data_IF_110997844667
#
_entry.id   IF_110997844667
#
_cell.length_a   1.000
_cell.length_b   1.000
_cell.length_c   1.000
_cell.angle_alpha   90.00
_cell.angle_beta   90.00
_cell.angle_gamma   90.00
#
_symmetry.space_group_name_H-M   'P 1'
#
loop_
_entity.id
_entity.type
_entity.pdbx_description
1 polymer ?
#
# COMPACT_ATOMS: atom_id res chain seq x y z
N UNK A 1 -11.17 35.02 -33.15
CA UNK A 1 -11.03 35.57 -31.37
C UNK A 1 -11.41 33.90 -30.42
N UNK A 2 -13.02 33.30 -30.70
CA UNK A 2 -13.27 32.48 -30.34
C UNK A 2 -12.45 31.28 -30.47
N UNK A 3 -11.83 30.63 -31.39
CA UNK A 3 -11.06 29.67 -31.96
C UNK A 3 -9.84 29.68 -30.56
N UNK A 4 -9.40 30.46 -30.64
CA UNK A 4 -8.38 30.97 -29.75
C UNK A 4 -8.50 31.13 -28.20
N UNK A 5 -10.04 31.46 -27.80
CA UNK A 5 -10.19 31.54 -26.50
C UNK A 5 -10.72 29.28 -26.20
N UNK A 6 -11.09 28.90 -27.38
CA UNK A 6 -11.24 27.29 -27.25
C UNK A 6 -9.34 26.01 -26.98
N UNK A 7 -8.54 26.87 -28.01
CA UNK A 7 -7.46 26.23 -27.63
C UNK A 7 -7.08 26.56 -26.49
N UNK A 8 -6.55 27.47 -26.15
CA UNK A 8 -6.25 28.07 -24.52
C UNK A 8 -7.00 27.22 -23.85
N UNK A 9 -8.66 27.01 -24.04
CA UNK A 9 -9.23 26.37 -22.77
C UNK A 9 -8.83 24.96 -22.87
N UNK A 10 -8.49 24.34 -24.05
CA UNK A 10 -8.00 23.00 -24.37
C UNK A 10 -6.73 22.90 -23.75
N UNK A 11 -5.12 23.31 -23.73
CA UNK A 11 -4.30 23.59 -23.30
C UNK A 11 -4.34 24.03 -21.53
N UNK A 12 -5.28 24.56 -20.62
CA UNK A 12 -5.39 24.41 -19.33
C UNK A 12 -5.54 23.61 -19.13
N UNK A 13 -6.55 23.07 -19.74
CA UNK A 13 -7.47 21.22 -18.91
C UNK A 13 -6.12 20.49 -19.82
N UNK A 14 -5.33 20.60 -20.24
CA UNK A 14 -4.15 19.94 -20.34
C UNK A 14 -3.17 19.72 -19.61
N UNK A 15 -3.36 20.71 -18.81
CA UNK A 15 -1.82 20.98 -17.96
C UNK A 15 -2.74 21.18 -17.00
N UNK A 16 -3.95 21.10 -16.41
CA UNK A 16 -4.31 20.38 -15.16
C UNK A 16 -4.24 18.94 -14.73
N UNK A 17 -4.06 17.73 -15.67
CA UNK A 17 -3.96 16.13 -15.36
C UNK A 17 -2.57 15.84 -15.22
N UNK A 18 -1.95 16.89 -14.89
CA UNK A 18 -0.34 16.06 -14.13
C UNK A 18 -0.54 16.55 -12.91
N UNK A 19 -1.08 16.32 -12.15
CA UNK A 19 -1.57 15.66 -10.68
C UNK A 19 -1.63 14.61 -10.20
N UNK A 20 -0.14 14.02 -10.20
CA UNK A 20 0.17 12.97 -9.90
C UNK A 20 -0.67 12.78 -8.57
N UNK A 21 -2.02 11.65 -8.95
CA UNK A 21 -2.28 11.25 -7.62
C UNK A 21 -1.35 10.15 -6.89
N UNK A 22 -1.32 10.30 -6.13
CA UNK A 22 -0.49 9.32 -5.64
C UNK A 22 -1.15 7.90 -5.29
N UNK A 23 -1.16 7.36 -6.25
CA UNK A 23 -2.20 5.99 -6.11
C UNK A 23 -1.92 4.87 -5.63
N UNK A 24 -2.43 4.44 -4.58
CA UNK A 24 -2.16 2.99 -4.30
C UNK A 24 -2.42 2.18 -5.21
N UNK A 25 -1.95 1.07 -5.25
CA UNK A 25 -2.21 -0.45 -6.41
C UNK A 25 -2.35 -1.32 -5.05
N UNK A 26 -3.40 -2.15 -5.56
CA UNK A 26 -3.37 -3.70 -4.46
C UNK A 26 -3.84 -4.79 -5.73
N UNK A 27 -2.94 -5.53 -5.56
CA UNK A 27 -2.56 -7.06 -6.00
C UNK A 27 -2.77 -8.02 -4.95
N UNK A 28 -3.35 -9.38 -5.34
CA UNK A 28 -3.23 -10.53 -4.81
C UNK A 28 -1.88 -11.56 -5.63
N UNK A 29 -0.85 -11.52 -4.76
CA UNK A 29 0.19 -12.03 -5.22
C UNK A 29 0.71 -13.81 -4.96
N UNK A 30 -0.13 -14.31 -4.13
CA UNK A 30 -0.63 -15.41 -3.93
C UNK A 30 -2.07 -16.06 -3.12
N UNK A 31 -2.63 -17.18 -2.66
CA UNK A 31 -3.36 -17.44 -1.96
C UNK A 31 -3.47 -16.83 -0.78
N UNK A 32 -4.01 -15.92 0.04
CA UNK A 32 -4.16 -15.11 1.18
C UNK A 32 -3.23 -14.51 1.45
N UNK A 33 -1.96 -13.91 0.40
CA UNK A 33 -0.89 -12.87 0.13
C UNK A 33 -1.94 -11.72 -1.36
N UNK A 34 -1.22 -10.66 -0.47
CA UNK A 34 -1.98 -9.26 -1.04
C UNK A 34 -0.78 -8.15 -0.62
N UNK A 35 -0.29 -7.36 -1.64
CA UNK A 35 0.59 -6.52 -2.14
C UNK A 35 -0.09 -5.12 -2.07
N UNK A 36 0.19 -4.35 -1.26
CA UNK A 36 -0.73 -2.98 -1.49
C UNK A 36 1.00 -1.99 -2.07
N UNK A 37 0.93 -1.36 -2.83
CA UNK A 37 2.13 -0.39 -3.17
C UNK A 37 1.44 1.01 -2.98
N UNK A 38 2.24 2.38 -2.54
CA UNK A 38 1.98 3.64 -2.28
C UNK A 38 3.14 4.29 -3.48
N UNK A 39 3.00 5.12 -4.56
CA UNK A 39 3.74 5.65 -5.27
C UNK A 39 4.76 5.13 -5.67
N UNK A 40 6.60 5.19 -5.61
CA UNK A 40 6.91 4.76 -6.02
C UNK A 40 8.18 4.04 -4.90
N UNK A 41 8.09 2.97 -5.02
CA UNK A 41 9.02 1.95 -4.16
C UNK A 41 10.71 2.53 -4.22
N UNK A 42 11.49 2.52 -3.09
CA UNK A 42 12.85 3.02 -3.45
C UNK A 42 13.58 1.70 -4.08
N UNK A 43 14.33 2.26 -4.99
CA UNK A 43 15.45 1.17 -5.99
C UNK A 43 15.91 -0.24 -5.41
N UNK A 44 16.19 0.59 -3.95
CA UNK A 44 16.63 -0.79 -3.47
C UNK A 44 16.12 -1.49 -1.90
N UNK A 45 15.23 -2.09 -1.75
CA UNK A 45 14.96 -2.80 -0.68
C UNK A 45 15.13 -4.29 0.16
N UNK A 46 14.60 -4.00 1.34
CA UNK A 46 15.28 -5.08 1.62
C UNK A 46 15.07 -6.83 1.32
N UNK A 47 13.52 -6.13 0.65
CA UNK A 47 13.26 -7.75 0.27
C UNK A 47 14.18 -8.37 -1.69
N UNK A 48 14.72 -7.47 -1.97
CA UNK A 48 15.20 -7.49 -2.95
C UNK A 48 17.21 -8.24 -2.56
N UNK A 49 17.04 -8.60 -1.49
CA UNK A 49 18.44 -9.27 -1.15
C UNK A 49 18.15 -10.10 -0.21
N UNK A 50 17.09 -11.25 -0.25
CA UNK A 50 16.35 -12.48 0.59
C UNK A 50 16.03 -13.02 -1.23
N UNK A 51 16.13 -14.73 -0.36
CA UNK A 51 15.79 -15.99 -1.50
C UNK A 51 14.32 -15.47 -1.98
N UNK A 52 13.91 -16.10 -3.41
CA UNK A 52 12.72 -16.12 -3.89
C UNK A 52 11.68 -16.80 -2.36
N UNK A 53 10.24 -16.38 -2.47
CA UNK A 53 9.29 -17.14 -2.03
C UNK A 53 9.19 -18.02 -2.15
N UNK A 54 8.59 -19.53 -1.19
CA UNK A 54 8.32 -20.88 -1.44
C UNK A 54 6.90 -20.66 -2.42
N UNK A 55 6.93 -20.44 -3.99
CA UNK A 55 5.55 -19.92 -4.27
C UNK A 55 4.85 -21.33 -4.62
N UNK A 56 5.74 -22.67 -4.83
CA UNK A 56 4.95 -23.80 -4.99
C UNK A 56 3.93 -24.56 -3.57
N UNK A 57 4.83 -23.49 -2.56
CA UNK A 57 4.20 -24.28 -1.10
C UNK A 57 2.69 -23.01 -0.89
N UNK A 58 3.15 -21.71 -1.39
CA UNK A 58 1.98 -20.93 -1.36
C UNK A 58 0.97 -21.16 -2.08
N UNK A 59 1.48 -21.75 -3.44
CA UNK A 59 -0.07 -22.61 -4.16
C UNK A 59 -1.12 -23.27 -3.24
N UNK A 60 -0.17 -23.83 -2.86
CA UNK A 60 -1.38 -25.44 -1.83
C UNK A 60 -2.21 -24.74 -1.07
N UNK A 61 -1.92 -23.46 -0.54
CA UNK A 61 -2.54 -23.26 0.70
C UNK A 61 -4.34 -22.92 0.20
N UNK A 62 -4.97 -23.02 1.70
CA UNK A 62 -6.48 -22.38 0.81
C UNK A 62 -6.53 -21.27 0.13
N UNK A 63 -7.27 -21.02 -0.35
CA UNK A 63 -7.83 -19.65 -1.30
C UNK A 63 -8.78 -19.31 -0.37
N UNK A 64 -8.46 -17.48 0.00
CA UNK A 64 -9.11 -16.47 0.64
C UNK A 64 -9.35 -15.71 -0.94
N UNK A 65 -10.60 -15.95 -0.95
CA UNK A 65 -11.09 -15.07 -2.38
C UNK A 65 -10.99 -13.69 -1.79
N UNK A 66 -11.52 -13.20 -0.62
CA UNK A 66 -11.13 -11.82 0.09
C UNK A 66 -10.07 -11.56 1.44
N UNK A 67 -9.71 -10.15 1.12
CA UNK A 67 -8.44 -10.02 2.27
C UNK A 67 -9.69 -10.51 3.58
N UNK A 68 -8.48 -9.98 4.40
CA UNK A 68 -9.24 -10.17 5.98
C UNK A 68 -9.86 -8.87 6.42
N UNK A 69 -9.02 -7.47 5.97
CA UNK A 69 -10.43 -6.51 5.77
C UNK A 69 -9.86 -5.80 4.27
N UNK A 70 -10.81 -4.91 4.56
CA UNK A 70 -10.80 -3.83 3.18
C UNK A 70 -9.18 -3.04 3.48
N UNK A 71 -8.59 -3.47 2.15
CA UNK A 71 -7.30 -3.14 1.71
C UNK A 71 -7.43 -1.99 1.55
N UNK A 72 -8.36 -1.02 1.05
CA UNK A 72 -8.45 0.25 0.39
C UNK A 72 -8.77 1.62 1.53
N UNK A 73 -9.23 1.12 2.72
CA UNK A 73 -8.97 1.94 3.82
C UNK A 73 -7.98 1.77 4.62
N UNK A 74 -6.70 1.33 3.34
CA UNK A 74 -5.18 1.71 4.41
C UNK A 74 -4.98 3.35 3.69
N UNK A 75 -4.57 4.52 4.75
CA UNK A 75 -4.04 5.50 4.10
C UNK A 75 -2.52 5.51 4.31
N UNK A 76 -2.39 6.13 3.13
CA UNK A 76 -0.95 6.39 2.81
C UNK A 76 -0.60 7.61 3.24
N UNK A 77 0.21 8.44 3.69
CA UNK A 77 0.83 10.13 3.47
C UNK A 77 2.35 9.75 3.38
N UNK A 78 2.93 10.71 2.31
CA UNK A 78 4.53 10.86 2.69
C UNK A 78 4.55 12.11 3.58
N UNK A 79 5.94 12.04 4.41
CA UNK A 79 6.11 13.28 4.95
C UNK A 79 7.58 13.55 4.90
N UNK A 80 7.89 14.55 5.29
CA UNK A 80 9.77 14.56 5.27
C UNK A 80 10.71 13.65 6.04
N UNK A 81 9.85 12.91 6.77
CA UNK A 81 10.83 12.00 7.30
C UNK A 81 10.53 10.57 6.40
N UNK A 82 9.59 10.41 5.77
CA UNK A 82 9.25 9.27 4.70
C UNK A 82 7.58 8.89 4.79
N UNK A 83 7.49 7.79 4.79
CA UNK A 83 6.17 6.97 4.18
C UNK A 83 4.98 6.79 5.36
N UNK A 84 4.39 7.33 5.43
CA UNK A 84 3.96 6.80 7.12
C UNK A 84 2.37 5.65 6.21
N UNK A 85 2.15 4.71 7.03
CA UNK A 85 0.61 3.93 6.65
C UNK A 85 -0.09 3.33 7.93
N UNK A 86 -0.93 3.99 7.35
CA UNK A 86 -2.39 3.95 8.87
C UNK A 86 -3.37 2.67 8.71
N UNK A 87 -3.63 1.81 9.12
CA UNK A 87 -4.13 1.13 9.02
C UNK A 87 -4.97 1.21 10.32
N UNK A 88 -6.42 1.35 10.40
CA UNK A 88 -7.80 1.14 11.56
C UNK A 88 -7.84 0.10 12.13
N UNK A 89 -7.89 0.08 13.21
CA UNK A 89 -7.75 -1.05 14.26
C UNK A 89 -9.42 -1.08 14.63
N UNK A 90 -9.86 -2.42 15.38
CA UNK A 90 -11.09 -2.48 15.91
C UNK A 90 -10.32 -2.15 17.87
N UNK A 91 -11.59 -1.87 18.16
CA UNK A 91 -11.15 -1.78 19.67
C UNK A 91 -10.49 -3.10 20.54
N UNK A 92 -11.13 -4.27 20.11
CA UNK A 92 -11.42 -5.86 20.51
C UNK A 92 -9.59 -6.27 20.04
N UNK A 93 -8.64 -5.55 18.74
CA UNK A 93 -8.18 -6.28 18.01
C UNK A 93 -6.84 -6.36 19.46
N UNK A 94 -6.13 -7.49 18.94
CA UNK A 94 -4.90 -7.75 20.00
C UNK A 94 -3.55 -7.61 18.45
N UNK A 95 -2.81 -6.85 18.85
CA UNK A 95 -1.21 -6.86 17.74
C UNK A 95 -0.16 -7.80 18.52
N UNK A 96 0.40 -8.39 17.63
CA UNK A 96 1.41 -9.59 18.22
C UNK A 96 2.81 -8.99 17.27
N UNK A 97 3.47 -9.57 17.46
CA UNK A 97 5.19 -9.51 16.53
C UNK A 97 6.29 -8.31 16.73
N UNK A 98 6.24 -8.09 15.76
CA UNK A 98 7.31 -6.72 15.78
C UNK A 98 8.76 -7.38 15.98
N UNK A 99 9.17 -8.89 15.90
CA UNK A 99 10.36 -9.12 16.41
C UNK A 99 10.66 -9.29 17.62
N UNK A 100 12.11 -9.69 18.22
CA UNK A 100 12.44 -9.57 19.55
C UNK A 100 12.12 -8.69 20.41
N UNK A 101 11.19 -8.55 21.16
CA UNK A 101 10.53 -7.30 22.07
C UNK A 101 10.74 -7.87 22.80
N UNK A 102 11.44 -7.19 24.26
CA UNK A 102 11.54 -7.85 25.36
C UNK A 102 10.61 -7.32 26.86
N UNK A 103 9.77 -8.50 27.38
CA UNK A 103 9.42 -8.10 28.53
C UNK A 103 7.59 -7.54 28.09
N UNK A 104 7.17 -8.15 26.69
CA UNK A 104 5.85 -7.59 26.71
C UNK A 104 5.33 -8.23 25.42
N UNK A 105 3.97 -9.11 25.44
CA UNK A 105 3.68 -10.61 24.62
C UNK A 105 2.64 -9.60 23.40
N UNK A 106 1.87 -8.99 24.22
CA UNK A 106 0.73 -8.19 23.54
C UNK A 106 1.28 -6.62 23.25
N UNK A 107 0.92 -6.15 22.34
CA UNK A 107 1.94 -5.00 21.31
C UNK A 107 1.30 -4.07 21.22
N UNK A 108 -0.36 -4.24 21.87
CA UNK A 108 -1.25 -2.90 21.49
C UNK A 108 -1.15 -1.70 22.31
N UNK A 109 -0.84 -0.28 21.79
CA UNK A 109 -0.92 0.35 23.09
C UNK A 109 -1.94 0.48 23.56
N UNK A 110 -1.95 1.29 24.49
CA UNK A 110 -3.32 1.84 25.64
C UNK A 110 -4.08 2.49 25.48
#
# INVERSE_FOLDING_TARGET
MIENIKTLLTIFIALFINISLTAQTIEKVAPGVWKVTYGTPEKFKPSDFKEDPALEALSKMSENEKSPFDLSTIKFKTTSRGCVAELTMEDSEKLYGFGLQNNTFQQRGF
#
